data_IF_828525550680
#
_entry.id   IF_828525550680
#
_cell.length_a   1.000
_cell.length_b   1.000
_cell.length_c   1.000
_cell.angle_alpha   90.00
_cell.angle_beta   90.00
_cell.angle_gamma   90.00
#
_symmetry.space_group_name_H-M   'P 1'
#
loop_
_entity.id
_entity.type
_entity.pdbx_description
1 polymer ?
#
# COMPACT_ATOMS: atom_id res chain seq x y z
N UNK A 1 -38.79 -49.46 29.06
CA UNK A 1 -37.20 -49.56 28.70
C UNK A 1 -37.43 -47.90 29.29
N UNK A 2 -36.88 -47.50 30.62
CA UNK A 2 -37.05 -46.18 30.83
C UNK A 2 -36.55 -44.52 30.65
N UNK A 3 -37.01 -44.05 30.08
CA UNK A 3 -36.77 -42.54 29.83
C UNK A 3 -36.58 -41.62 31.37
N UNK A 4 -35.46 -41.09 31.32
CA UNK A 4 -35.19 -40.30 32.42
C UNK A 4 -35.58 -38.95 32.15
N UNK A 5 -36.57 -38.49 32.48
CA UNK A 5 -37.05 -37.02 32.57
C UNK A 5 -35.85 -35.68 33.73
N UNK A 6 -36.15 -34.93 32.86
CA UNK A 6 -35.10 -33.74 33.92
C UNK A 6 -35.08 -32.72 33.79
N UNK A 7 -36.61 -32.53 34.86
CA UNK A 7 -37.07 -31.09 34.98
C UNK A 7 -36.95 -30.27 35.86
N UNK A 8 -36.00 -29.30 35.45
CA UNK A 8 -35.65 -27.89 36.52
C UNK A 8 -36.68 -27.12 36.77
N UNK A 9 -36.98 -27.34 38.18
CA UNK A 9 -37.87 -26.51 38.58
C UNK A 9 -37.09 -25.05 39.42
N UNK A 10 -37.51 -24.28 38.93
CA UNK A 10 -37.70 -22.78 39.62
C UNK A 10 -37.82 -22.47 41.25
N UNK A 11 -37.31 -22.14 41.69
CA UNK A 11 -37.29 -21.68 42.94
C UNK A 11 -37.01 -21.49 44.19
N UNK A 12 -35.77 -20.30 44.15
CA UNK A 12 -35.85 -19.57 45.32
C UNK A 12 -35.08 -18.61 45.59
N UNK A 13 -35.57 -17.68 46.34
CA UNK A 13 -35.75 -16.04 46.71
C UNK A 13 -35.20 -15.59 47.87
N UNK A 14 -34.07 -14.89 47.67
CA UNK A 14 -33.48 -13.54 49.10
C UNK A 14 -33.36 -14.68 50.21
N UNK A 15 -32.31 -13.89 50.48
CA UNK A 15 -32.40 -12.91 51.78
C UNK A 15 -30.86 -11.68 51.75
N UNK A 16 -31.05 -10.44 51.70
CA UNK A 16 -30.06 -9.29 51.97
C UNK A 16 -28.95 -9.92 53.49
N UNK A 17 -28.08 -9.06 53.23
CA UNK A 17 -27.31 -8.21 53.47
C UNK A 17 -26.67 -6.94 53.33
N UNK A 18 -26.85 -5.90 53.84
CA UNK A 18 -26.17 -4.16 53.02
C UNK A 18 -24.82 -4.07 54.18
N UNK A 19 -23.83 -4.29 53.89
CA UNK A 19 -22.87 -3.44 54.40
C UNK A 19 -21.73 -2.75 53.61
N UNK A 20 -21.59 -2.11 53.95
CA UNK A 20 -19.74 -1.36 53.63
C UNK A 20 -19.52 -1.05 52.08
N UNK A 21 -20.11 0.83 52.00
CA UNK A 21 -19.49 1.48 50.95
C UNK A 21 -17.81 1.45 51.31
N UNK A 22 -17.06 1.23 50.62
CA UNK A 22 -15.26 1.17 50.27
C UNK A 22 -15.01 1.99 49.06
N UNK A 23 -15.89 2.90 48.89
CA UNK A 23 -14.94 4.04 47.18
C UNK A 23 -13.46 3.67 47.46
N UNK A 24 -12.86 2.78 46.60
CA UNK A 24 -11.78 2.75 46.35
C UNK A 24 -11.87 3.05 45.10
N UNK A 25 -11.16 4.11 44.48
CA UNK A 25 -11.57 4.71 43.05
C UNK A 25 -10.72 3.90 41.97
N UNK A 26 -11.35 2.81 41.91
CA UNK A 26 -10.17 1.82 40.50
C UNK A 26 -10.58 3.19 39.18
N UNK A 27 -9.26 3.94 38.68
CA UNK A 27 -9.38 4.62 37.43
C UNK A 27 -9.13 3.44 36.39
N UNK A 28 -10.35 3.73 36.13
CA UNK A 28 -10.89 3.01 34.87
C UNK A 28 -10.27 3.10 33.72
N UNK A 29 -8.81 2.39 33.47
CA UNK A 29 -8.23 2.35 32.42
C UNK A 29 -8.94 1.92 31.43
N UNK A 30 -9.12 2.94 30.74
CA UNK A 30 -9.91 2.99 29.59
C UNK A 30 -9.03 2.90 28.56
N UNK A 31 -8.86 1.69 27.60
CA UNK A 31 -7.75 1.82 26.90
C UNK A 31 -7.84 2.97 25.87
N UNK A 32 -7.18 3.99 26.28
CA UNK A 32 -7.31 4.93 24.72
C UNK A 32 -7.39 4.23 23.56
N UNK A 33 -8.43 3.84 22.64
CA UNK A 33 -8.58 3.26 21.54
C UNK A 33 -7.87 4.93 21.20
N UNK A 34 -6.46 4.19 20.38
CA UNK A 34 -5.89 5.30 19.91
C UNK A 34 -6.91 5.42 18.19
N UNK A 35 -7.28 6.75 18.36
CA UNK A 35 -8.28 7.21 17.09
C UNK A 35 -6.74 7.03 15.98
N UNK A 36 -6.86 5.92 15.04
CA UNK A 36 -5.71 6.43 13.89
C UNK A 36 -6.74 7.22 13.15
N UNK A 37 -5.74 8.15 13.36
CA UNK A 37 -6.30 9.90 12.63
C UNK A 37 -6.33 8.91 11.19
N UNK A 38 -7.73 9.30 10.22
CA UNK A 38 -7.47 9.17 9.11
C UNK A 38 -6.87 10.07 8.73
N UNK A 39 -5.69 9.35 8.19
CA UNK A 39 -4.62 9.98 7.26
C UNK A 39 -5.43 10.27 5.93
N UNK A 40 -5.51 11.86 5.69
CA UNK A 40 -6.20 12.72 4.85
C UNK A 40 -4.95 11.96 3.71
N UNK A 41 -6.11 11.38 2.94
CA UNK A 41 -4.89 11.15 1.57
C UNK A 41 -4.69 12.34 0.86
N UNK A 42 -3.64 12.89 0.31
CA UNK A 42 -3.34 13.84 -0.98
C UNK A 42 -4.33 13.81 -2.29
N UNK A 43 -4.88 14.51 -3.03
CA UNK A 43 -5.41 14.29 -4.15
C UNK A 43 -5.14 13.18 -5.13
N UNK A 44 -5.94 12.61 -5.57
CA UNK A 44 -5.67 10.97 -6.35
C UNK A 44 -5.13 11.47 -7.66
N UNK A 45 -3.99 12.18 -8.08
CA UNK A 45 -3.52 12.51 -9.00
C UNK A 45 -2.23 12.51 -9.32
N UNK A 46 -2.36 11.70 -10.73
CA UNK A 46 -0.43 11.28 -11.49
C UNK A 46 -0.03 11.37 -12.29
N UNK A 47 0.92 11.88 -12.62
CA UNK A 47 1.65 12.07 -14.08
C UNK A 47 2.63 11.18 -14.61
N UNK A 48 2.91 10.63 -15.21
CA UNK A 48 3.56 9.33 -15.84
C UNK A 48 4.15 9.83 -17.10
N UNK A 49 5.30 9.42 -17.52
CA UNK A 49 5.97 9.36 -18.53
C UNK A 49 6.59 7.73 -18.62
N UNK A 50 6.28 6.56 -19.84
CA UNK A 50 6.89 5.36 -19.66
C UNK A 50 8.37 5.37 -20.29
N UNK A 51 9.30 5.27 -19.49
CA UNK A 51 10.67 5.73 -21.01
C UNK A 51 10.43 4.57 -22.01
N UNK A 52 9.77 3.47 -21.89
CA UNK A 52 10.44 2.33 -23.17
C UNK A 52 9.09 2.76 -23.97
N UNK A 53 7.91 3.09 -24.11
CA UNK A 53 6.75 3.41 -24.94
C UNK A 53 7.00 4.72 -25.39
N UNK A 54 7.35 5.80 -24.74
CA UNK A 54 7.01 7.01 -24.90
C UNK A 54 5.69 7.74 -24.73
N UNK A 55 4.89 6.82 -24.13
CA UNK A 55 3.60 7.41 -23.83
C UNK A 55 3.99 7.93 -22.63
N UNK A 56 2.49 9.46 -22.21
CA UNK A 56 2.43 9.94 -21.01
C UNK A 56 0.50 9.89 -20.90
N UNK A 57 0.93 9.83 -19.32
CA UNK A 57 -0.31 9.85 -19.00
C UNK A 57 -0.71 11.10 -17.50
N UNK A 58 -1.47 12.04 -17.62
CA UNK A 58 -2.12 12.19 -16.67
C UNK A 58 -3.40 12.14 -16.04
N UNK A 59 -3.82 11.52 -14.94
CA UNK A 59 -4.59 10.80 -14.70
C UNK A 59 -5.29 11.12 -13.05
N UNK A 60 -6.39 11.19 -13.56
CA UNK A 60 -7.09 11.55 -11.74
C UNK A 60 -7.81 9.97 -11.37
N UNK A 61 -6.92 9.49 -10.75
CA UNK A 61 -7.76 8.11 -10.65
C UNK A 61 -8.16 7.68 -8.96
N UNK A 62 -8.86 8.84 -7.96
CA UNK A 62 -9.20 9.24 -6.81
C UNK A 62 -9.93 10.80 -6.58
N UNK A 63 -11.19 10.62 -6.53
CA UNK A 63 -11.90 11.45 -6.42
C UNK A 63 -11.64 11.87 -4.79
N UNK A 64 -11.96 13.26 -3.85
CA UNK A 64 -12.12 13.33 -2.76
C UNK A 64 -12.82 12.71 -1.43
N UNK A 65 -13.67 11.91 -2.11
CA UNK A 65 -14.40 11.36 -1.38
C UNK A 65 -13.89 9.52 -0.64
N UNK A 66 -12.30 9.95 -1.55
CA UNK A 66 -11.11 8.57 -1.48
C UNK A 66 -12.05 7.55 -2.20
N UNK A 67 -12.47 7.79 -3.69
CA UNK A 67 -13.40 6.59 -4.56
C UNK A 67 -12.72 6.80 -5.30
N UNK A 68 -12.30 5.33 -5.80
CA UNK A 68 -11.47 5.02 -7.49
C UNK A 68 -12.16 5.04 -8.25
N UNK A 69 -11.70 5.79 -9.51
CA UNK A 69 -12.15 6.01 -11.05
C UNK A 69 -11.67 4.48 -11.51
N UNK A 70 -12.68 3.38 -12.32
CA UNK A 70 -12.21 2.16 -12.96
C UNK A 70 -11.65 2.43 -13.78
N UNK A 71 -12.42 3.53 -14.71
CA UNK A 71 -11.59 3.61 -16.28
C UNK A 71 -9.96 4.04 -15.97
N UNK A 72 -9.90 5.11 -14.98
CA UNK A 72 -8.63 6.18 -14.37
C UNK A 72 -7.38 4.60 -14.18
N UNK A 73 -7.86 3.56 -13.62
CA UNK A 73 -7.34 2.72 -12.77
C UNK A 73 -7.12 1.20 -14.16
N UNK A 74 -7.81 1.45 -14.94
CA UNK A 74 -7.49 0.63 -16.32
C UNK A 74 -6.00 1.29 -17.58
N UNK A 75 -6.34 2.40 -17.13
CA UNK A 75 -5.49 3.46 -17.72
C UNK A 75 -4.43 3.50 -17.25
N UNK A 76 -4.31 3.56 -15.56
CA UNK A 76 -2.53 3.19 -15.30
C UNK A 76 -2.01 1.62 -15.21
N UNK A 77 -3.24 0.79 -15.40
CA UNK A 77 -2.54 -0.80 -15.42
C UNK A 77 -1.51 -0.54 -17.29
N UNK A 78 -2.54 0.02 -18.36
CA UNK A 78 -1.58 -0.12 -19.43
C UNK A 78 -0.46 1.06 -19.73
N UNK A 79 -0.74 1.65 -18.65
CA UNK A 79 0.86 2.74 -18.79
C UNK A 79 1.74 2.04 -18.01
N UNK A 80 1.78 1.46 -17.03
CA UNK A 80 2.03 0.40 -16.32
C UNK A 80 2.72 -0.74 -16.34
N UNK A 81 1.97 -1.10 -17.63
CA UNK A 81 2.04 -2.58 -18.69
C UNK A 81 3.80 -3.31 -18.71
N UNK A 82 4.12 -4.33 -18.63
CA UNK A 82 5.38 -4.75 -19.09
C UNK A 82 6.04 -4.40 -20.51
N UNK A 83 6.59 -3.54 -20.60
CA UNK A 83 7.39 -3.15 -22.06
C UNK A 83 7.91 -4.00 -22.57
N UNK A 84 8.57 -4.96 -22.18
CA UNK A 84 9.15 -6.25 -22.79
C UNK A 84 8.33 -7.27 -23.65
N UNK A 85 6.95 -7.49 -23.16
CA UNK A 85 5.87 -8.50 -23.83
C UNK A 85 4.09 -7.36 -23.76
N UNK A 86 4.31 -6.22 -23.68
CA UNK A 86 3.24 -5.66 -24.09
C UNK A 86 2.01 -5.49 -22.92
N UNK A 87 2.19 -7.18 -22.29
CA UNK A 87 1.21 -7.63 -21.17
C UNK A 87 0.58 -6.67 -20.49
N UNK A 88 -0.64 -6.67 -20.24
CA UNK A 88 -1.25 -5.63 -19.04
C UNK A 88 -1.69 -6.48 -17.78
N UNK A 89 -1.42 -5.67 -17.00
CA UNK A 89 -1.85 -6.63 -15.37
C UNK A 89 -2.52 -5.73 -14.85
N UNK A 90 -3.16 -5.91 -13.68
CA UNK A 90 -3.92 -4.88 -12.72
C UNK A 90 -2.71 -4.87 -11.79
N UNK A 91 -2.54 -3.53 -11.69
CA UNK A 91 -1.95 -3.20 -10.50
C UNK A 91 -2.29 -3.18 -9.02
N UNK A 92 -2.01 -3.29 -8.17
CA UNK A 92 -2.55 -3.31 -6.74
C UNK A 92 -2.81 -1.55 -6.12
N UNK A 93 -3.82 -1.05 -6.34
CA UNK A 93 -3.80 0.33 -5.95
C UNK A 93 -2.97 1.06 -4.89
N UNK A 94 -2.54 0.32 -3.87
CA UNK A 94 -1.93 -0.01 -2.67
C UNK A 94 -0.58 0.84 -3.34
N UNK A 95 0.08 0.50 -4.22
CA UNK A 95 1.89 0.63 -5.09
C UNK A 95 1.20 2.49 -5.72
N UNK A 96 0.27 2.80 -6.04
CA UNK A 96 -0.03 3.68 -6.88
C UNK A 96 -0.39 4.82 -6.15
N UNK A 97 -0.63 4.45 -4.64
CA UNK A 97 -1.08 5.64 -3.39
C UNK A 97 0.33 5.46 -3.16
N UNK A 98 1.20 4.20 -2.93
CA UNK A 98 2.64 4.61 -2.23
C UNK A 98 3.28 5.71 -3.17
N UNK A 99 3.17 5.48 -4.67
CA UNK A 99 3.83 6.96 -4.97
C UNK A 99 3.25 8.17 -5.26
N UNK A 100 1.78 8.12 -5.41
CA UNK A 100 1.22 9.47 -4.90
C UNK A 100 1.62 10.52 -3.92
N UNK A 101 1.51 9.36 -2.25
CA UNK A 101 2.26 9.75 -1.51
C UNK A 101 3.84 10.59 -1.00
N UNK A 102 4.48 9.63 -2.12
CA UNK A 102 6.09 10.18 -2.36
C UNK A 102 5.78 11.58 -3.18
N UNK A 103 5.27 11.55 -4.32
CA UNK A 103 5.21 12.51 -5.06
C UNK A 103 4.39 13.62 -4.64
N UNK A 104 3.58 13.96 -3.93
CA UNK A 104 2.85 14.86 -3.24
C UNK A 104 3.98 16.17 -1.89
N UNK A 105 4.58 14.48 -1.56
CA UNK A 105 5.71 15.00 -0.52
C UNK A 105 6.49 15.87 -1.04
N UNK A 106 6.83 15.75 -2.17
CA UNK A 106 8.26 15.87 -2.78
C UNK A 106 7.38 17.51 -3.80
N UNK A 107 6.60 18.15 -3.53
CA UNK A 107 6.00 19.09 -4.19
C UNK A 107 5.05 18.96 -5.06
N UNK A 108 4.38 17.67 -5.65
CA UNK A 108 2.98 17.41 -6.28
C UNK A 108 3.19 17.80 -7.90
N UNK A 109 4.86 18.29 -8.42
CA UNK A 109 4.34 18.43 -9.85
C UNK A 109 4.99 17.95 -10.92
N UNK A 110 5.92 16.70 -10.36
CA UNK A 110 7.10 16.27 -10.90
C UNK A 110 6.49 15.20 -11.70
N UNK A 111 6.90 15.07 -13.19
CA UNK A 111 6.41 13.69 -13.80
C UNK A 111 7.01 12.81 -13.15
N UNK A 112 6.28 11.57 -13.17
CA UNK A 112 7.08 10.17 -13.04
C UNK A 112 7.26 9.42 -14.01
N UNK A 113 8.80 9.26 -13.88
CA UNK A 113 9.06 8.40 -15.40
C UNK A 113 9.42 6.95 -14.87
N UNK A 114 8.76 6.34 -15.19
CA UNK A 114 8.33 4.68 -15.11
C UNK A 114 9.58 4.01 -15.73
N UNK A 115 10.76 3.30 -15.50
CA UNK A 115 11.17 2.27 -15.84
C UNK A 115 10.92 0.88 -15.72
N UNK A 116 10.09 0.25 -14.59
CA UNK A 116 9.06 -0.61 -14.89
C UNK A 116 8.16 -0.70 -13.84
N UNK A 117 7.03 -1.13 -14.01
CA UNK A 117 5.67 -1.21 -13.61
C UNK A 117 5.60 -2.76 -13.33
N UNK A 118 4.65 -3.37 -14.18
CA UNK A 118 4.43 -4.74 -14.26
C UNK A 118 5.09 -5.09 -15.05
N UNK A 119 5.65 -6.35 -14.61
CA UNK A 119 6.64 -7.50 -15.35
C UNK A 119 6.14 -8.97 -15.60
N UNK A 120 6.03 -8.84 -17.16
CA UNK A 120 5.50 -10.58 -17.13
C UNK A 120 6.69 -11.76 -16.89
N UNK A 121 5.77 -12.86 -15.99
CA UNK A 121 6.62 -13.95 -15.56
C UNK A 121 8.17 -13.88 -16.51
N UNK A 122 7.82 -14.34 -18.15
CA UNK A 122 8.40 -14.47 -19.08
C UNK A 122 9.76 -13.50 -19.05
N UNK A 123 9.47 -12.21 -19.10
CA UNK A 123 10.42 -11.20 -18.55
C UNK A 123 11.40 -11.31 -17.14
N UNK A 124 10.87 -11.06 -15.98
CA UNK A 124 11.26 -11.18 -15.05
C UNK A 124 12.20 -12.59 -15.00
N UNK A 125 11.93 -14.26 -15.81
CA UNK A 125 12.70 -15.02 -15.86
C UNK A 125 13.95 -14.66 -16.66
N UNK A 126 13.91 -14.02 -17.80
CA UNK A 126 15.22 -13.51 -18.57
C UNK A 126 15.81 -12.49 -17.66
N UNK A 127 15.54 -11.67 -16.79
CA UNK A 127 16.18 -10.64 -15.91
C UNK A 127 16.99 -11.77 -14.72
N UNK A 128 15.94 -12.87 -14.25
CA UNK A 128 17.09 -13.51 -13.53
C UNK A 128 17.79 -14.31 -13.51
N UNK A 129 17.69 -14.47 -15.50
CA UNK A 129 18.80 -15.32 -15.67
C UNK A 129 20.38 -14.03 -15.95
N UNK A 130 19.65 -13.09 -16.44
CA UNK A 130 20.70 -12.19 -17.00
C UNK A 130 21.57 -10.90 -15.63
N UNK A 131 20.62 -11.11 -14.26
CA UNK A 131 21.21 -10.49 -13.50
C UNK A 131 20.98 -11.37 -11.97
N UNK A 132 22.36 -10.71 -10.95
CA UNK A 132 21.94 -11.80 -9.70
C UNK A 132 20.82 -11.04 -9.06
N UNK A 133 20.39 -9.66 -9.37
CA UNK A 133 20.02 -8.44 -9.03
C UNK A 133 18.42 -8.36 -8.78
N UNK A 134 18.25 -9.30 -9.73
CA UNK A 134 16.95 -10.31 -9.93
C UNK A 134 16.12 -11.15 -9.93
N UNK A 135 15.38 -11.08 -8.73
CA UNK A 135 14.84 -12.54 -7.81
C UNK A 135 13.67 -12.95 -8.54
N UNK A 136 13.20 -13.96 -8.14
CA UNK A 136 12.33 -14.68 -8.96
C UNK A 136 10.68 -14.52 -8.47
N UNK A 137 10.44 -14.29 -7.27
CA UNK A 137 9.26 -13.52 -6.37
C UNK A 137 9.30 -12.23 -6.90
N UNK A 138 9.24 -11.55 -7.37
CA UNK A 138 9.15 -10.15 -7.75
C UNK A 138 8.41 -10.03 -7.32
N UNK A 139 7.76 -8.37 -6.53
CA UNK A 139 6.54 -8.22 -6.58
C UNK A 139 5.88 -6.94 -7.59
N UNK A 140 6.81 -6.79 -8.74
CA UNK A 140 6.63 -6.60 -10.50
C UNK A 140 5.87 -7.53 -10.62
N UNK A 141 6.13 -8.67 -10.60
CA UNK A 141 4.66 -9.76 -11.60
C UNK A 141 3.56 -10.19 -10.90
N UNK A 142 3.88 -9.26 -9.77
CA UNK A 142 2.26 -9.26 -9.01
C UNK A 142 1.30 -7.95 -9.13
N UNK A 143 1.91 -7.11 -9.99
CA UNK A 143 1.63 -6.06 -9.89
C UNK A 143 1.71 -4.59 -8.62
N UNK A 144 2.30 -5.32 -8.13
CA UNK A 144 2.48 -4.43 -6.67
C UNK A 144 3.73 -3.95 -6.06
N UNK A 145 4.10 -3.21 -7.43
CA UNK A 145 6.12 -2.38 -7.52
C UNK A 145 6.35 -1.84 -8.93
N UNK A 146 6.84 -0.58 -8.37
CA UNK A 146 7.38 0.28 -9.68
C UNK A 146 8.75 0.79 -9.39
N UNK A 147 9.53 0.31 -10.27
CA UNK A 147 10.84 1.63 -10.59
C UNK A 147 10.82 2.66 -11.33
N UNK A 148 11.28 3.49 -11.00
CA UNK A 148 10.90 5.28 -11.43
C UNK A 148 12.19 6.55 -10.74
N UNK A 149 11.35 7.38 -11.85
CA UNK A 149 12.67 8.53 -11.23
C UNK A 149 11.56 9.45 -11.48
N UNK A 150 11.61 10.69 -10.83
CA UNK A 150 11.06 12.12 -10.84
C UNK A 150 12.82 13.07 -11.81
N UNK A 151 12.59 13.56 -12.99
CA UNK A 151 13.45 14.21 -13.11
C UNK A 151 13.86 15.53 -12.57
N UNK A 152 14.94 16.15 -12.28
CA UNK A 152 15.23 17.19 -11.31
C UNK A 152 15.20 17.11 -10.15
N UNK A 153 14.59 15.48 -9.66
CA UNK A 153 14.62 15.48 -7.80
C UNK A 153 15.40 13.93 -7.66
N UNK A 154 16.44 14.73 -6.69
CA UNK A 154 17.81 13.24 -6.65
C UNK A 154 16.96 11.98 -6.16
N UNK A 155 17.60 10.83 -6.62
CA UNK A 155 16.96 9.84 -5.37
C UNK A 155 16.86 9.28 -4.12
N UNK A 156 18.13 10.26 -3.56
CA UNK A 156 18.15 10.13 -2.33
C UNK A 156 17.04 11.30 -1.85
N UNK A 157 16.72 11.90 -2.20
CA UNK A 157 15.77 12.59 -1.87
C UNK A 157 14.44 11.77 -1.60
N UNK A 158 13.79 11.45 -2.77
CA UNK A 158 12.55 10.62 -2.67
C UNK A 158 13.16 9.25 -1.99
N UNK A 159 13.74 8.63 -1.64
CA UNK A 159 13.99 7.72 -0.80
C UNK A 159 14.29 8.01 0.50
N UNK A 160 14.35 9.36 1.21
CA UNK A 160 14.14 10.09 2.54
C UNK A 160 12.65 9.94 2.43
N UNK A 161 11.88 10.82 1.52
CA UNK A 161 10.48 10.65 1.74
C UNK A 161 9.93 9.40 1.72
N UNK A 162 9.89 8.18 1.13
CA UNK A 162 8.93 7.05 0.85
C UNK A 162 9.82 6.65 2.40
N UNK A 163 11.10 6.62 2.75
CA UNK A 163 11.36 6.15 4.12
C UNK A 163 10.29 6.64 5.28
N UNK A 164 10.41 7.71 5.29
CA UNK A 164 9.55 8.44 6.26
C UNK A 164 8.10 8.13 6.18
N UNK A 165 7.53 7.82 4.74
CA UNK A 165 6.32 7.51 5.11
C UNK A 165 5.82 5.85 5.87
N UNK A 166 7.01 5.03 5.37
CA UNK A 166 6.86 3.67 6.16
C UNK A 166 5.86 2.63 5.57
N UNK A 167 5.47 3.34 4.20
CA UNK A 167 4.41 2.77 3.50
C UNK A 167 4.75 0.91 2.82
N UNK A 168 5.73 0.81 2.42
CA UNK A 168 6.13 -0.02 2.07
C UNK A 168 7.53 -0.38 1.52
N UNK A 169 7.86 -1.28 0.43
CA UNK A 169 9.51 -1.36 0.37
C UNK A 169 9.47 -0.25 -0.24
N UNK A 170 11.54 0.10 0.15
CA UNK A 170 12.35 1.25 -0.40
C UNK A 170 13.57 0.54 -1.20
N UNK A 171 13.65 0.76 -2.35
CA UNK A 171 14.62 -0.14 -2.79
C UNK A 171 15.64 1.28 -3.55
N UNK A 172 16.40 1.51 -3.37
CA UNK A 172 17.36 2.58 -3.59
C UNK A 172 18.53 1.82 -4.37
N UNK A 173 18.93 2.68 -6.07
CA UNK A 173 19.50 2.32 -6.88
C UNK A 173 20.55 3.39 -7.60
N UNK A 174 21.17 4.31 -7.10
CA UNK A 174 21.87 5.46 -6.89
C UNK A 174 22.73 5.43 -8.41
N UNK A 175 23.49 4.36 -8.63
CA UNK A 175 24.25 3.54 -9.37
C UNK A 175 22.83 3.71 -11.24
N UNK A 176 22.25 3.20 -10.96
CA UNK A 176 21.00 3.62 -12.11
C UNK A 176 20.13 4.44 -11.96
N UNK A 177 20.19 5.53 -11.07
CA UNK A 177 19.72 6.46 -11.07
C UNK A 177 18.19 6.85 -10.70
N UNK A 178 17.37 5.18 -10.08
CA UNK A 178 16.39 5.29 -9.78
C UNK A 178 15.93 4.82 -8.34
N UNK A 179 14.84 4.43 -7.73
CA UNK A 179 14.09 4.03 -6.94
C UNK A 179 12.83 3.41 -7.31
N UNK A 180 13.36 1.97 -6.30
CA UNK A 180 12.20 1.05 -6.57
C UNK A 180 10.88 1.36 -4.76
N UNK A 181 9.85 1.27 -5.40
CA UNK A 181 8.84 1.23 -4.68
C UNK A 181 7.83 0.14 -4.67
N UNK A 182 7.47 -0.48 -3.28
CA UNK A 182 6.17 -1.73 -3.50
C UNK A 182 5.27 -1.26 -2.42
N UNK A 183 3.96 -1.88 -2.78
CA UNK A 183 3.05 -2.44 -1.42
C UNK A 183 3.44 -3.35 -0.44
N UNK A 184 4.49 -4.19 -0.31
CA UNK A 184 4.57 -5.09 0.68
C UNK A 184 4.73 -4.58 1.81
N UNK A 185 5.22 -5.61 3.15
CA UNK A 185 5.81 -5.03 3.83
C UNK A 185 7.03 -3.74 4.24
N UNK A 186 7.03 -3.18 5.01
CA UNK A 186 7.80 -2.11 5.30
C UNK A 186 9.34 -2.39 5.33
N UNK A 187 10.37 -2.27 4.15
CA UNK A 187 11.71 -2.42 4.35
C UNK A 187 12.91 -1.55 3.62
N UNK A 188 13.73 -1.40 3.59
CA UNK A 188 14.85 -0.93 2.72
C UNK A 188 15.89 -1.95 2.22
N UNK A 189 16.38 -0.91 1.11
CA UNK A 189 17.92 -2.06 0.47
C UNK A 189 18.75 -1.06 -0.10
#
# INVERSE_FOLDING_TARGET
>A
MVAADWSWTRRTLLKTSVAGVLCLGEKLFMPRLARAQARVLPEGELWFYNVHTDERLRVRYRNERGQYDLTALDDLNHILRCHHTGEVATMDPRVIEHLNLVQKTLGGEGEIHVISGYRSPEYNALLVKRSRRAVRHSLHVEGQAVDFFIPGVRPREIRKVALKLQYGGVGYYPRADFIHLDCGPFRSW
#
